data_IF_243516256495
#
_entry.id   IF_243516256495
#
_cell.length_a   1.000
_cell.length_b   1.000
_cell.length_c   1.000
_cell.angle_alpha   90.00
_cell.angle_beta   90.00
_cell.angle_gamma   90.00
#
_symmetry.space_group_name_H-M   'P 1'
#
loop_
_entity.id
_entity.type
_entity.pdbx_description
1 polymer ?
#
# COMPACT_ATOMS: atom_id res chain seq x y z
N UNK A 1 -28.46 6.69 41.86
CA UNK A 1 -29.07 5.38 41.96
C UNK A 1 -29.71 5.51 40.65
N UNK A 2 -29.61 4.27 40.15
CA UNK A 2 -29.64 3.24 39.01
C UNK A 2 -31.50 3.49 38.71
N UNK A 3 -31.81 2.66 38.00
CA UNK A 3 -31.22 2.03 36.54
C UNK A 3 -31.80 2.08 35.08
N UNK A 4 -31.63 0.87 34.08
CA UNK A 4 -32.18 0.35 33.19
C UNK A 4 -32.98 1.12 32.13
N UNK A 5 -32.97 0.24 30.74
CA UNK A 5 -33.02 -0.98 30.44
C UNK A 5 -32.35 -0.87 28.88
N UNK A 6 -31.68 -2.52 28.49
CA UNK A 6 -30.91 -2.89 27.54
C UNK A 6 -32.65 -3.56 26.45
N UNK A 7 -32.18 -2.94 24.81
CA UNK A 7 -33.13 -3.85 24.38
C UNK A 7 -32.73 -3.39 23.09
N UNK A 8 -31.51 -4.24 22.61
CA UNK A 8 -32.15 -5.40 21.20
C UNK A 8 -31.78 -4.72 19.89
N UNK A 9 -30.89 -6.14 19.35
CA UNK A 9 -31.59 -6.36 18.31
C UNK A 9 -30.84 -5.67 16.51
N UNK A 10 -29.85 -5.84 16.02
CA UNK A 10 -29.21 -6.40 14.82
C UNK A 10 -30.49 -6.13 13.56
N UNK A 11 -30.30 -5.15 12.77
CA UNK A 11 -30.94 -5.04 11.61
C UNK A 11 -29.83 -5.53 10.69
N UNK A 12 -30.45 -6.87 10.07
CA UNK A 12 -29.99 -7.36 8.21
C UNK A 12 -29.37 -6.49 7.64
N UNK A 13 -28.12 -7.91 6.95
CA UNK A 13 -27.13 -7.79 5.96
C UNK A 13 -28.92 -7.77 5.06
N UNK A 14 -29.13 -7.26 3.68
CA UNK A 14 -29.32 -7.56 2.61
C UNK A 14 -30.05 -6.50 1.84
N UNK A 15 -29.10 -5.68 0.55
CA UNK A 15 -29.47 -5.09 -0.27
C UNK A 15 -28.37 -5.26 -1.46
N UNK A 16 -27.68 -6.03 -2.30
CA UNK A 16 -27.38 -6.43 -3.42
C UNK A 16 -28.44 -6.13 -4.63
N UNK A 17 -28.31 -5.56 -5.62
CA UNK A 17 -28.79 -6.19 -6.95
C UNK A 17 -30.56 -5.43 -6.68
N UNK A 18 -30.67 -3.91 -7.27
CA UNK A 18 -31.22 -3.68 -8.46
C UNK A 18 -31.96 -2.34 -8.45
N UNK A 19 -30.47 -1.37 -9.52
CA UNK A 19 -30.82 -0.69 -10.23
C UNK A 19 -30.14 -1.06 -11.66
N UNK A 20 -30.58 -1.48 -12.69
CA UNK A 20 -30.13 -1.86 -14.47
C UNK A 20 -30.16 -0.15 -14.67
N UNK A 21 -29.47 0.01 -15.77
CA UNK A 21 -29.36 0.12 -17.37
C UNK A 21 -30.73 1.27 -17.10
N UNK A 22 -30.52 2.40 -17.34
CA UNK A 22 -31.27 3.41 -18.72
C UNK A 22 -30.66 4.28 -18.84
N UNK A 23 -29.39 4.11 -19.75
CA UNK A 23 -29.00 5.12 -20.54
C UNK A 23 -28.30 4.52 -21.87
N UNK A 24 -28.98 4.41 -22.76
CA UNK A 24 -28.57 3.63 -24.04
C UNK A 24 -28.72 4.76 -24.87
N UNK A 25 -27.39 4.95 -25.62
CA UNK A 25 -27.33 5.21 -27.07
C UNK A 25 -26.93 6.69 -27.07
N UNK A 26 -25.73 7.46 -26.81
CA UNK A 26 -25.10 8.37 -27.55
C UNK A 26 -23.65 8.48 -27.00
N UNK A 27 -22.94 8.15 -27.50
CA UNK A 27 -21.19 8.08 -27.05
C UNK A 27 -20.64 6.79 -27.79
N UNK A 28 -20.72 6.16 -28.75
CA UNK A 28 -20.05 5.54 -29.68
C UNK A 28 -19.77 6.08 -30.76
N UNK A 29 -18.43 7.48 -29.95
CA UNK A 29 -18.00 7.68 -31.15
C UNK A 29 -16.22 9.03 -30.25
N UNK A 30 -15.84 8.24 -29.23
CA UNK A 30 -14.49 8.29 -29.33
C UNK A 30 -13.98 6.73 -29.32
N UNK A 31 -13.58 6.63 -30.47
CA UNK A 31 -13.04 5.33 -31.18
C UNK A 31 -11.71 5.41 -30.29
N UNK A 32 -11.31 4.08 -28.77
CA UNK A 32 -10.53 3.86 -28.62
C UNK A 32 -9.20 3.35 -29.37
N UNK A 33 -8.73 4.80 -29.40
CA UNK A 33 -7.23 4.84 -30.02
C UNK A 33 -6.22 4.36 -28.70
N UNK A 34 -6.79 3.28 -28.16
CA UNK A 34 -5.66 2.48 -27.35
C UNK A 34 -4.21 2.93 -27.99
N UNK A 35 -3.63 3.41 -27.63
CA UNK A 35 -2.61 4.08 -28.05
C UNK A 35 -1.47 2.91 -28.03
N UNK A 36 -1.20 2.62 -29.49
CA UNK A 36 -0.58 1.75 -29.80
C UNK A 36 0.54 1.38 -28.95
N UNK A 37 0.92 0.49 -27.88
CA UNK A 37 1.95 0.52 -27.08
C UNK A 37 2.96 0.07 -28.19
N UNK A 38 3.55 0.83 -29.03
CA UNK A 38 4.83 0.95 -29.42
C UNK A 38 5.85 0.71 -28.55
N UNK A 39 6.67 -0.54 -29.08
CA UNK A 39 7.82 -0.82 -28.08
C UNK A 39 8.83 -0.07 -28.26
N UNK A 40 8.83 1.06 -27.22
CA UNK A 40 9.76 2.52 -27.27
C UNK A 40 10.53 1.62 -26.33
N UNK A 41 11.50 1.30 -26.81
CA UNK A 41 12.61 0.42 -26.35
C UNK A 41 13.34 1.77 -25.25
N UNK A 42 13.37 1.52 -24.07
CA UNK A 42 14.52 2.67 -23.66
C UNK A 42 15.78 2.62 -23.72
N UNK A 43 15.19 3.09 -25.28
CA UNK A 43 16.91 3.48 -26.00
C UNK A 43 17.03 5.38 -26.25
N UNK A 44 17.43 6.22 -24.96
CA UNK A 44 17.21 7.47 -24.84
C UNK A 44 18.46 7.85 -26.25
N UNK A 45 17.77 8.97 -27.30
CA UNK A 45 18.39 8.83 -28.54
C UNK A 45 18.75 10.54 -27.66
N UNK A 46 18.27 11.58 -27.68
CA UNK A 46 18.80 12.47 -26.98
C UNK A 46 20.40 12.21 -25.44
N UNK A 47 20.75 13.02 -25.66
CA UNK A 47 22.29 13.24 -24.30
C UNK A 47 21.45 13.19 -23.45
N UNK A 48 20.50 14.58 -23.12
CA UNK A 48 19.92 14.46 -21.56
C UNK A 48 18.87 13.63 -21.16
N UNK A 49 18.57 12.79 -22.14
CA UNK A 49 17.52 11.60 -22.04
C UNK A 49 18.53 10.26 -21.70
N UNK A 50 19.14 10.06 -22.23
CA UNK A 50 20.70 8.96 -21.41
C UNK A 50 20.96 9.25 -19.58
N UNK A 51 21.37 10.33 -19.52
CA UNK A 51 20.82 11.08 -18.29
C UNK A 51 20.45 10.72 -17.22
N UNK A 52 18.74 11.00 -17.67
CA UNK A 52 17.73 10.65 -16.98
C UNK A 52 17.61 9.17 -16.96
N UNK A 53 17.76 8.43 -17.74
CA UNK A 53 17.60 6.84 -17.56
C UNK A 53 19.11 6.11 -16.82
N UNK A 54 19.74 6.73 -16.78
CA UNK A 54 21.13 6.19 -15.63
C UNK A 54 20.36 6.81 -14.66
N UNK A 55 20.21 7.78 -14.07
CA UNK A 55 19.83 8.49 -12.98
C UNK A 55 18.43 7.59 -12.45
N UNK A 56 17.36 7.61 -13.06
CA UNK A 56 16.04 6.89 -13.12
C UNK A 56 16.58 5.12 -12.22
N UNK A 57 17.42 4.87 -13.36
CA UNK A 57 17.89 3.21 -13.20
C UNK A 57 18.49 3.03 -11.89
N UNK A 58 19.50 3.86 -11.36
CA UNK A 58 19.83 4.36 -9.84
C UNK A 58 18.66 4.23 -8.70
N UNK A 59 18.55 5.35 -8.64
CA UNK A 59 17.18 5.80 -7.85
C UNK A 59 16.37 4.60 -7.70
N UNK A 60 15.47 3.87 -8.68
CA UNK A 60 15.04 2.57 -8.72
C UNK A 60 15.54 1.25 -7.91
N UNK A 61 16.46 1.37 -8.17
CA UNK A 61 17.60 0.34 -7.35
C UNK A 61 17.17 0.76 -6.00
N UNK A 62 17.44 1.78 -5.65
CA UNK A 62 17.52 2.25 -4.35
C UNK A 62 16.51 1.95 -3.36
N UNK A 63 15.26 2.89 -4.28
CA UNK A 63 13.81 2.34 -3.97
C UNK A 63 13.40 1.47 -3.91
N UNK A 64 13.61 0.41 -4.21
CA UNK A 64 13.90 -1.03 -4.49
C UNK A 64 14.21 -1.94 -2.96
N UNK A 65 15.35 -1.58 -2.94
CA UNK A 65 16.07 -2.12 -1.52
C UNK A 65 15.03 -1.57 -0.49
N UNK A 66 14.98 -0.55 -0.21
CA UNK A 66 13.90 0.20 1.27
C UNK A 66 12.85 -0.31 1.25
N UNK A 67 11.99 -0.12 -0.08
CA UNK A 67 10.31 -0.88 -0.13
C UNK A 67 10.60 -2.19 -0.19
N UNK A 68 11.38 -3.37 -0.24
CA UNK A 68 11.62 -5.10 0.21
C UNK A 68 12.13 -5.14 1.47
N UNK A 69 13.05 -4.11 1.71
CA UNK A 69 13.71 -4.55 3.31
C UNK A 69 12.43 -4.33 4.27
N UNK A 70 11.45 -2.96 3.88
CA UNK A 70 10.31 -3.02 4.62
C UNK A 70 9.00 -4.20 4.49
N UNK A 71 9.25 -4.46 3.18
CA UNK A 71 8.11 -5.93 3.05
C UNK A 71 8.86 -6.64 3.60
N UNK A 72 10.02 -7.11 3.94
CA UNK A 72 10.13 -8.34 4.60
C UNK A 72 10.10 -8.15 6.10
N UNK A 73 10.81 -7.19 6.93
CA UNK A 73 10.49 -6.52 7.98
C UNK A 73 9.29 -6.92 8.66
N UNK A 74 7.99 -6.56 7.38
CA UNK A 74 6.80 -6.43 8.12
C UNK A 74 5.69 -7.95 7.93
N UNK A 75 6.83 -8.79 7.30
CA UNK A 75 6.71 -10.45 7.07
C UNK A 75 6.76 -10.77 8.23
N UNK A 76 8.43 -10.18 8.85
CA UNK A 76 8.52 -11.28 9.86
C UNK A 76 7.93 -10.98 11.01
N UNK A 77 7.28 -9.56 11.32
CA UNK A 77 6.60 -9.44 12.11
C UNK A 77 5.49 -9.63 12.26
N UNK A 78 4.49 -10.15 11.62
CA UNK A 78 3.18 -10.85 11.23
C UNK A 78 3.54 -12.38 11.43
N UNK A 79 4.57 -13.38 11.25
CA UNK A 79 5.46 -14.19 11.22
C UNK A 79 5.58 -14.95 13.06
N UNK A 80 6.21 -13.56 13.68
CA UNK A 80 6.16 -13.87 15.00
C UNK A 80 4.90 -13.44 15.95
N UNK A 81 3.80 -12.41 15.24
CA UNK A 81 2.84 -12.37 16.15
C UNK A 81 1.81 -13.76 15.84
N UNK A 82 1.55 -14.51 14.50
CA UNK A 82 1.58 -15.98 14.37
C UNK A 82 2.25 -16.63 15.23
N UNK A 83 3.26 -16.87 15.46
CA UNK A 83 4.05 -17.82 16.77
C UNK A 83 3.36 -17.63 17.75
N UNK A 84 3.45 -16.40 18.34
CA UNK A 84 2.78 -15.87 19.33
C UNK A 84 4.27 -15.63 20.47
N UNK A 85 4.93 -15.17 20.24
CA UNK A 85 6.55 -14.89 20.34
C UNK A 85 6.63 -13.25 20.72
N UNK A 86 6.20 -12.88 22.04
CA UNK A 86 5.80 -11.14 22.26
C UNK A 86 7.11 -10.83 22.32
N UNK A 87 8.33 -11.56 22.94
CA UNK A 87 9.66 -10.70 22.92
C UNK A 87 10.20 -10.14 21.33
N UNK A 88 10.01 -11.52 20.59
CA UNK A 88 10.87 -11.48 19.42
C UNK A 88 9.59 -10.50 18.41
N UNK A 89 8.28 -10.60 18.66
CA UNK A 89 7.39 -9.54 18.24
C UNK A 89 7.91 -7.85 18.29
N UNK A 90 8.46 -7.36 19.58
CA UNK A 90 8.72 -6.52 20.14
C UNK A 90 10.06 -5.93 19.13
N UNK A 91 10.68 -6.90 19.09
CA UNK A 91 12.09 -6.50 18.75
C UNK A 91 11.81 -6.09 17.21
N UNK A 92 11.41 -7.27 16.54
CA UNK A 92 11.06 -6.84 14.91
C UNK A 92 10.30 -5.69 15.11
N UNK A 93 9.21 -5.22 15.75
CA UNK A 93 8.23 -3.73 15.37
C UNK A 93 9.14 -2.61 15.22
N UNK A 94 10.16 -2.75 16.54
CA UNK A 94 11.29 -1.82 16.57
C UNK A 94 12.14 -1.28 15.23
N UNK A 95 12.62 -2.56 15.15
CA UNK A 95 13.14 -2.80 13.38
C UNK A 95 12.29 -2.15 12.27
N UNK A 96 11.10 -2.46 12.56
CA UNK A 96 10.25 -2.45 11.48
C UNK A 96 10.10 -0.79 11.08
N UNK A 97 9.94 -0.04 12.19
CA UNK A 97 9.82 1.32 12.46
C UNK A 97 10.66 2.05 11.90
N UNK A 98 12.15 1.69 12.47
CA UNK A 98 13.29 2.54 12.68
C UNK A 98 13.47 1.77 10.70
N UNK A 99 13.17 1.25 9.78
CA UNK A 99 13.37 0.96 8.74
C UNK A 99 12.57 1.75 8.07
N UNK A 100 11.05 2.23 8.26
CA UNK A 100 9.82 2.68 8.15
C UNK A 100 10.89 4.79 7.89
N UNK A 101 11.36 4.68 9.13
CA UNK A 101 11.93 6.08 9.08
C UNK A 101 12.74 6.43 8.29
N UNK A 102 13.38 5.68 8.19
CA UNK A 102 14.69 5.60 7.19
C UNK A 102 14.51 5.51 6.06
N UNK A 103 13.37 5.09 5.40
CA UNK A 103 13.13 5.20 4.21
C UNK A 103 12.23 6.23 3.67
N UNK A 104 11.58 6.72 4.84
CA UNK A 104 10.87 8.00 4.82
C UNK A 104 11.81 9.29 4.59
N UNK A 105 12.85 9.19 5.31
CA UNK A 105 13.81 10.44 5.04
C UNK A 105 14.43 10.27 3.83
N UNK A 106 14.80 9.03 3.01
CA UNK A 106 15.56 8.91 1.64
C UNK A 106 14.04 9.27 0.72
N UNK A 107 12.89 9.70 1.10
CA UNK A 107 11.57 9.73 -0.30
C UNK A 107 11.63 8.51 -0.72
N UNK A 108 12.02 7.48 -0.39
CA UNK A 108 11.70 6.03 -0.55
C UNK A 108 10.61 5.64 -0.91
N UNK A 109 9.60 6.06 0.52
CA UNK A 109 7.78 6.02 0.48
C UNK A 109 7.63 7.49 1.45
N UNK A 110 6.38 7.50 0.93
CA UNK A 110 5.53 8.96 1.17
C UNK A 110 5.15 9.00 3.15
N UNK A 111 5.28 10.06 3.41
CA UNK A 111 4.86 10.38 4.94
C UNK A 111 3.52 9.78 4.71
N UNK A 112 2.57 9.67 4.42
CA UNK A 112 1.08 9.08 4.49
C UNK A 112 1.21 7.52 4.73
N UNK A 113 1.98 6.98 3.34
CA UNK A 113 2.24 5.51 3.37
C UNK A 113 3.34 5.04 4.56
N UNK A 114 4.33 5.80 5.34
CA UNK A 114 4.97 5.42 6.63
C UNK A 114 3.99 5.17 7.47
N UNK A 115 3.20 6.30 7.46
CA UNK A 115 1.81 6.43 8.98
C UNK A 115 1.08 5.56 9.08
N UNK A 116 0.75 5.22 8.10
CA UNK A 116 -0.33 4.28 7.64
C UNK A 116 0.58 2.86 7.67
N UNK A 117 1.46 2.62 7.60
CA UNK A 117 2.11 1.45 7.86
C UNK A 117 2.80 0.95 9.29
N UNK A 118 2.99 2.52 10.24
CA UNK A 118 3.19 1.95 11.55
C UNK A 118 1.93 2.04 12.05
N UNK A 119 1.07 2.57 11.89
CA UNK A 119 -0.40 2.32 12.27
C UNK A 119 -0.72 0.37 12.13
N UNK A 120 -0.46 0.17 10.97
CA UNK A 120 -0.65 -1.31 10.62
C UNK A 120 0.37 -2.08 11.57
N UNK A 121 1.61 -1.51 11.72
CA UNK A 121 2.40 -2.36 12.93
C UNK A 121 2.05 -2.42 14.07
N UNK A 122 1.51 -1.36 14.63
CA UNK A 122 0.68 -0.82 15.71
C UNK A 122 -0.51 -1.96 16.22
N UNK A 123 -1.52 -1.87 15.05
CA UNK A 123 -2.36 -2.39 15.42
C UNK A 123 -2.54 -3.93 15.52
N UNK A 124 -1.22 -4.54 14.58
CA UNK A 124 -0.96 -6.36 14.89
C UNK A 124 -0.22 -6.68 15.69
N UNK A 125 0.29 -5.51 16.44
CA UNK A 125 0.71 -6.05 18.40
C UNK A 125 -0.34 -5.83 19.31
N UNK A 126 -1.19 -4.90 19.32
CA UNK A 126 -1.83 -4.74 19.99
C UNK A 126 -3.37 -5.93 20.12
N UNK A 127 -3.45 -6.55 18.84
CA UNK A 127 -4.38 -7.78 18.62
C UNK A 127 -6.18 -6.64 18.58
N UNK A 128 -6.22 -5.53 17.58
CA UNK A 128 -7.48 -5.15 17.00
C UNK A 128 -7.37 -4.64 15.60
#
# INVERSE_FOLDING_TARGET
MRPVCAETVTIAAAARDAQGARRTAMGALLRSRSPRRGRFYVMPNIKQQKKRVRTATRERLENLRYRSTVKTLTRRLQTAVAEGDEQRAISEHRELVRAIDRATSRRALHRNTAARKKAQAARLLSGS
#
